data_IF_828671997023
#
_entry.id   IF_828671997023
#
_cell.length_a   1.000
_cell.length_b   1.000
_cell.length_c   1.000
_cell.angle_alpha   90.00
_cell.angle_beta   90.00
_cell.angle_gamma   90.00
#
_symmetry.space_group_name_H-M   'P 1'
#
loop_
_entity.id
_entity.type
_entity.pdbx_description
1 polymer ?
#
# COMPACT_ATOMS: atom_id res chain seq x y z
N UNK A 1 -10.01 -22.13 -13.29
CA UNK A 1 -9.73 -20.54 -13.27
C UNK A 1 -10.85 -20.29 -13.02
N UNK A 2 -11.40 -19.70 -11.14
CA UNK A 2 -12.56 -18.99 -11.55
C UNK A 2 -12.86 -17.88 -12.10
N UNK A 3 -14.01 -17.67 -12.57
CA UNK A 3 -14.47 -16.94 -13.52
C UNK A 3 -14.94 -15.90 -12.49
N UNK A 4 -14.07 -15.07 -12.35
CA UNK A 4 -14.42 -13.61 -10.99
C UNK A 4 -14.60 -12.50 -11.81
N UNK A 5 -16.26 -12.58 -11.34
CA UNK A 5 -16.72 -11.10 -11.83
C UNK A 5 -16.32 -10.01 -11.37
N UNK A 6 -14.97 -9.95 -11.04
CA UNK A 6 -14.89 -8.87 -9.70
C UNK A 6 -14.79 -7.59 -10.78
N UNK A 7 -15.00 -6.57 -9.96
CA UNK A 7 -14.83 -5.18 -10.83
C UNK A 7 -13.44 -4.90 -11.63
N UNK A 8 -12.21 -5.45 -11.32
CA UNK A 8 -10.83 -5.25 -12.26
C UNK A 8 -11.63 -6.54 -13.26
N UNK A 9 -12.26 -7.19 -13.54
CA UNK A 9 -12.06 -8.12 -14.56
C UNK A 9 -13.05 -8.45 -15.48
N UNK A 10 -13.61 -7.61 -16.60
CA UNK A 10 -14.72 -7.60 -17.55
C UNK A 10 -13.97 -8.42 -18.82
N UNK A 11 -14.65 -9.57 -18.71
CA UNK A 11 -14.68 -10.45 -19.92
C UNK A 11 -15.55 -9.73 -21.07
N UNK A 12 -14.75 -9.98 -22.17
CA UNK A 12 -15.31 -9.52 -23.66
C UNK A 12 -14.96 -8.53 -23.73
N UNK A 13 -14.07 -7.46 -23.14
CA UNK A 13 -13.11 -6.17 -23.44
C UNK A 13 -13.07 -6.48 -25.40
N UNK A 14 -12.99 -5.52 -25.69
CA UNK A 14 -11.80 -6.12 -26.86
C UNK A 14 -10.61 -4.86 -26.80
N UNK A 15 -9.52 -5.56 -26.17
CA UNK A 15 -7.92 -5.70 -26.11
C UNK A 15 -7.71 -5.59 -27.28
N UNK A 16 -7.27 -4.28 -28.28
CA UNK A 16 -6.49 -4.21 -29.15
C UNK A 16 -5.70 -5.04 -29.01
N UNK A 17 -5.16 -6.26 -29.71
CA UNK A 17 -3.39 -6.51 -29.78
C UNK A 17 -2.60 -6.14 -30.28
N UNK A 18 -1.60 -6.13 -29.62
CA UNK A 18 -0.44 -5.19 -29.89
C UNK A 18 -0.08 -5.48 -31.30
N UNK A 19 0.20 -4.62 -31.83
CA UNK A 19 0.60 -4.65 -33.51
C UNK A 19 2.21 -5.58 -33.64
N UNK A 20 1.90 -6.04 -34.39
CA UNK A 20 3.55 -7.27 -35.04
C UNK A 20 4.52 -5.88 -35.30
N UNK A 21 5.98 -6.52 -35.01
CA UNK A 21 7.21 -5.48 -34.41
C UNK A 21 7.40 -5.01 -35.98
N UNK A 22 7.00 -3.46 -36.07
CA UNK A 22 7.46 -2.94 -37.28
C UNK A 22 6.24 -2.46 -37.63
N UNK A 23 4.76 -2.39 -36.93
CA UNK A 23 3.71 -1.82 -37.15
C UNK A 23 3.48 -0.52 -36.00
N UNK A 24 2.87 0.76 -36.97
CA UNK A 24 2.80 1.31 -35.97
C UNK A 24 1.59 1.37 -35.00
N UNK A 25 1.32 1.27 -33.74
CA UNK A 25 -0.42 1.22 -33.21
C UNK A 25 -1.06 2.26 -33.42
N UNK A 26 -2.64 2.55 -34.37
CA UNK A 26 -2.89 3.03 -34.54
C UNK A 26 -3.05 4.12 -33.55
N UNK A 27 -3.38 5.65 -33.66
CA UNK A 27 -4.39 6.28 -32.65
C UNK A 27 -5.13 5.32 -31.81
N UNK A 28 -5.25 5.73 -30.62
CA UNK A 28 -6.76 5.16 -29.77
C UNK A 28 -8.01 6.17 -30.42
N UNK A 29 -8.86 5.32 -30.88
CA UNK A 29 -10.02 5.53 -31.12
C UNK A 29 -11.15 5.32 -29.52
N UNK A 30 -12.71 6.16 -29.99
CA UNK A 30 -13.50 6.27 -28.84
C UNK A 30 -13.45 5.33 -28.03
N UNK A 31 -12.84 5.42 -26.54
CA UNK A 31 -12.43 4.26 -25.87
C UNK A 31 -13.68 4.25 -24.57
N UNK A 32 -13.93 2.82 -24.65
CA UNK A 32 -15.74 2.78 -23.45
C UNK A 32 -14.68 3.40 -21.92
N UNK A 33 -13.93 3.32 -21.50
CA UNK A 33 -14.01 3.74 -19.88
C UNK A 33 -12.46 4.97 -20.09
N UNK A 34 -11.36 5.32 -20.70
CA UNK A 34 -10.68 5.85 -20.75
C UNK A 34 -11.24 7.54 -21.38
N UNK A 35 -11.03 8.47 -20.73
CA UNK A 35 -12.07 9.81 -20.64
C UNK A 35 -13.04 9.69 -20.23
N UNK A 36 -14.03 8.76 -19.72
CA UNK A 36 -15.47 8.82 -19.28
C UNK A 36 -15.28 8.95 -17.96
N UNK A 37 -16.49 9.90 -17.20
CA UNK A 37 -16.28 9.89 -15.83
C UNK A 37 -17.07 8.72 -15.24
N UNK A 38 -16.49 7.52 -14.64
CA UNK A 38 -17.24 6.96 -14.12
C UNK A 38 -16.72 6.90 -12.68
N UNK A 39 -17.93 6.09 -11.63
CA UNK A 39 -17.18 6.29 -10.19
C UNK A 39 -16.02 5.68 -9.96
N UNK A 40 -15.31 5.69 -9.15
CA UNK A 40 -13.72 5.12 -9.28
C UNK A 40 -14.33 3.72 -8.36
N UNK A 41 -13.99 2.29 -8.56
CA UNK A 41 -14.49 1.48 -7.93
C UNK A 41 -14.34 0.95 -6.56
N UNK A 42 -13.87 1.36 -6.02
CA UNK A 42 -13.11 1.80 -4.23
C UNK A 42 -13.58 3.25 -3.91
N UNK A 43 -14.19 4.04 -4.60
CA UNK A 43 -15.38 5.37 -3.82
C UNK A 43 -16.01 5.22 -3.25
N UNK A 44 -16.66 4.53 -2.86
CA UNK A 44 -17.71 4.20 -1.29
C UNK A 44 -17.07 3.80 -1.05
N UNK A 45 -16.00 2.67 -0.63
CA UNK A 45 -15.69 2.22 0.38
C UNK A 45 -14.68 3.11 1.38
N UNK A 46 -13.86 3.82 0.47
CA UNK A 46 -12.83 5.08 1.02
C UNK A 46 -13.47 6.07 1.28
N UNK A 47 -14.74 6.92 1.13
CA UNK A 47 -15.60 8.30 1.22
C UNK A 47 -16.34 8.19 2.14
N UNK A 48 -16.97 6.94 2.46
CA UNK A 48 -17.85 6.27 3.49
C UNK A 48 -17.48 5.52 4.45
N UNK A 49 -15.90 5.91 5.01
CA UNK A 49 -15.18 4.93 5.93
C UNK A 49 -15.23 3.49 6.40
N UNK A 50 -15.92 2.71 5.33
CA UNK A 50 -16.27 1.30 5.56
C UNK A 50 -14.91 0.46 5.06
N UNK A 51 -13.74 1.43 4.20
CA UNK A 51 -12.51 0.52 3.67
C UNK A 51 -11.63 0.85 5.00
N UNK A 52 -11.32 -0.77 4.61
CA UNK A 52 -10.73 -1.50 6.25
C UNK A 52 -9.11 -1.38 5.67
N UNK A 53 -8.10 -0.34 6.52
CA UNK A 53 -6.65 -0.31 6.19
C UNK A 53 -5.91 -1.64 7.24
N UNK A 54 -4.82 -1.30 7.14
CA UNK A 54 -4.06 -2.02 7.75
C UNK A 54 -3.84 -1.26 9.29
N UNK A 55 -3.92 -0.26 9.08
CA UNK A 55 -4.04 0.42 10.47
C UNK A 55 -4.87 -0.10 11.46
N UNK A 56 -6.18 -0.45 11.20
CA UNK A 56 -7.44 -0.81 11.62
C UNK A 56 -7.31 -2.16 12.09
N UNK A 57 -6.57 -3.08 11.57
CA UNK A 57 -6.73 -4.43 12.01
C UNK A 57 -6.02 -4.34 13.65
N UNK A 58 -6.72 -4.82 14.35
CA UNK A 58 -5.91 -5.29 15.61
C UNK A 58 -6.50 -6.85 16.02
N UNK A 59 -5.06 -7.68 16.27
CA UNK A 59 -4.96 -8.94 16.33
C UNK A 59 -4.75 -8.98 17.87
N UNK A 60 -4.99 -10.29 18.64
CA UNK A 60 -4.57 -10.39 20.11
C UNK A 60 -3.29 -10.79 19.83
N UNK A 61 -3.13 -10.42 21.13
CA UNK A 61 -1.64 -10.05 21.87
C UNK A 61 -0.47 -9.43 20.70
N UNK A 62 -1.40 -7.85 20.15
CA UNK A 62 -0.74 -6.98 19.10
C UNK A 62 0.38 -6.46 19.82
N UNK A 63 1.99 -6.31 19.59
CA UNK A 63 2.55 -5.20 20.28
C UNK A 63 2.82 -4.59 19.08
N UNK A 64 2.56 -3.17 19.88
CA UNK A 64 2.91 -1.67 19.22
C UNK A 64 4.41 -1.07 18.77
N UNK A 65 4.92 -1.15 18.14
CA UNK A 65 6.48 -0.62 17.60
C UNK A 65 6.47 1.04 17.74
N UNK A 66 7.13 1.60 18.40
CA UNK A 66 7.34 3.05 17.91
C UNK A 66 9.03 3.46 17.29
N UNK A 67 9.42 3.58 16.19
CA UNK A 67 10.88 4.24 16.07
C UNK A 67 11.13 5.67 16.32
N UNK A 68 12.19 5.47 16.71
CA UNK A 68 13.39 6.16 17.35
C UNK A 68 14.19 7.02 16.31
N UNK A 69 13.76 8.05 15.61
CA UNK A 69 14.85 8.44 14.45
C UNK A 69 15.87 9.38 14.80
N UNK A 70 16.66 9.41 14.04
CA UNK A 70 18.06 10.45 14.25
C UNK A 70 17.22 11.71 14.12
N UNK A 71 17.65 13.05 15.04
CA UNK A 71 16.96 14.12 15.32
C UNK A 71 18.08 15.04 14.41
N UNK A 72 19.26 14.49 13.53
CA UNK A 72 20.10 15.24 12.86
C UNK A 72 19.99 14.82 11.35
N UNK A 73 19.91 15.53 10.32
CA UNK A 73 19.98 15.03 9.04
C UNK A 73 21.02 14.46 8.35
N UNK A 74 22.41 14.30 8.90
CA UNK A 74 23.94 13.21 8.99
C UNK A 74 24.19 13.15 10.13
N UNK A 75 24.42 12.22 11.22
CA UNK A 75 25.06 12.20 12.10
C UNK A 75 25.55 10.40 12.04
N UNK A 76 27.02 10.26 12.83
CA UNK A 76 26.95 8.91 13.02
C UNK A 76 26.68 8.44 14.80
N UNK A 77 25.86 7.66 15.07
CA UNK A 77 25.83 7.09 16.11
C UNK A 77 26.56 6.34 16.70
N UNK A 78 27.31 7.08 18.02
CA UNK A 78 28.21 6.24 18.99
C UNK A 78 27.80 5.93 20.09
N UNK A 79 26.95 6.14 20.65
CA UNK A 79 26.34 5.35 21.92
C UNK A 79 24.99 5.68 22.08
N UNK A 80 23.90 4.72 22.09
CA UNK A 80 22.62 4.16 22.42
C UNK A 80 21.99 3.94 23.96
N UNK A 81 22.07 4.55 24.52
CA UNK A 81 21.29 4.25 25.91
C UNK A 81 19.50 3.67 25.94
N UNK A 82 19.73 2.61 26.08
CA UNK A 82 17.73 1.99 26.22
C UNK A 82 17.47 1.69 27.59
N UNK A 83 18.81 2.42 28.77
CA UNK A 83 18.16 1.45 30.52
C UNK A 83 16.95 2.24 30.87
N UNK A 84 16.47 3.42 30.02
CA UNK A 84 15.24 4.21 30.68
C UNK A 84 14.46 3.67 30.00
N UNK A 85 14.63 3.13 28.57
CA UNK A 85 13.08 2.91 28.15
C UNK A 85 13.00 1.31 28.82
N UNK A 86 13.46 0.41 28.83
CA UNK A 86 13.43 -0.61 29.16
C UNK A 86 13.20 -1.06 30.22
N UNK A 87 12.72 -0.05 31.10
CA UNK A 87 12.19 0.33 32.71
C UNK A 87 10.72 0.62 32.22
N UNK A 88 10.48 1.39 31.39
CA UNK A 88 9.00 1.89 31.18
C UNK A 88 7.84 1.01 31.31
N UNK A 89 6.71 1.03 32.16
CA UNK A 89 6.14 0.09 31.96
C UNK A 89 5.13 -0.08 30.10
N UNK A 90 5.14 -1.50 29.98
CA UNK A 90 4.75 -2.04 28.47
C UNK A 90 5.49 -1.98 27.33
N UNK A 91 6.69 -1.85 27.97
CA UNK A 91 7.66 -2.10 26.83
C UNK A 91 8.46 -3.63 26.99
N UNK A 92 7.86 -4.16 25.32
CA UNK A 92 8.25 -5.74 25.88
C UNK A 92 9.37 -5.97 25.24
N UNK A 93 10.06 -5.19 24.46
CA UNK A 93 11.54 -5.38 23.59
C UNK A 93 11.84 -3.95 23.14
N UNK A 94 13.40 -4.08 22.88
CA UNK A 94 14.03 -2.77 22.16
C UNK A 94 15.01 -4.26 20.73
N UNK A 95 15.38 -3.09 19.71
CA UNK A 95 15.94 -3.61 19.02
C UNK A 95 16.47 -2.53 17.55
N UNK A 96 17.87 -2.93 18.20
CA UNK A 96 18.78 -2.15 18.02
C UNK A 96 20.09 -2.55 16.82
N UNK A 97 20.68 -2.10 15.68
CA UNK A 97 22.00 -2.54 14.77
C UNK A 97 23.17 -2.19 16.02
N UNK A 98 23.08 -1.78 16.65
CA UNK A 98 24.15 -1.40 17.15
C UNK A 98 24.75 -2.46 18.33
N UNK A 99 24.35 -3.60 18.43
CA UNK A 99 24.73 -5.13 19.27
C UNK A 99 25.95 -5.49 18.65
#
# INVERSE_FOLDING_TARGET
MAQDDSIYYRQGLPVPETPEPGRDAGFWETTDIVGKRVARVDGYERLSGAAVYPSDIKLPNMIYGAILRCPHPHARVKKLNTAPARKMPGVRALISGLL
#
